data_IF_547364629754
#
_entry.id   IF_547364629754
#
_cell.length_a   1.000
_cell.length_b   1.000
_cell.length_c   1.000
_cell.angle_alpha   90.00
_cell.angle_beta   90.00
_cell.angle_gamma   90.00
#
_symmetry.space_group_name_H-M   'P 1'
#
loop_
_entity.id
_entity.type
_entity.pdbx_description
1 polymer ?
#
# COMPACT_ATOMS: atom_id res chain seq x y z
N UNK A 1 8.68 54.15 16.90
CA UNK A 1 9.24 52.59 16.34
C UNK A 1 7.86 51.81 16.03
N UNK A 2 7.44 51.61 14.93
CA UNK A 2 6.48 51.06 14.45
C UNK A 2 6.36 49.44 14.63
N UNK A 3 5.96 49.02 15.86
CA UNK A 3 6.08 47.21 15.95
C UNK A 3 4.87 46.84 15.12
N UNK A 4 6.09 46.35 14.21
CA UNK A 4 4.91 45.49 12.76
C UNK A 4 4.40 44.36 13.32
N UNK A 5 3.28 44.72 13.95
CA UNK A 5 2.27 42.91 14.11
C UNK A 5 1.89 42.27 12.85
N UNK A 6 2.15 41.19 13.15
CA UNK A 6 1.95 39.79 11.69
C UNK A 6 0.38 39.72 12.33
N UNK A 7 -0.64 39.66 11.57
CA UNK A 7 -1.76 39.40 11.42
C UNK A 7 -1.92 38.47 10.96
N UNK A 8 -1.97 36.69 11.09
CA UNK A 8 -2.36 35.70 10.78
C UNK A 8 -3.58 35.67 10.53
N UNK A 9 -4.21 35.83 9.10
CA UNK A 9 -5.27 35.42 9.05
C UNK A 9 -6.00 33.79 9.87
N UNK A 10 -6.59 33.39 10.29
CA UNK A 10 -7.00 32.27 10.96
C UNK A 10 -7.62 31.65 9.37
N UNK A 11 -8.31 32.16 8.37
CA UNK A 11 -8.85 31.42 6.99
C UNK A 11 -7.62 31.39 6.62
N UNK A 12 -6.67 31.86 5.83
CA UNK A 12 -5.11 31.68 5.42
C UNK A 12 -5.22 29.72 5.05
N UNK A 13 -4.97 29.72 3.56
CA UNK A 13 -4.72 28.34 3.75
C UNK A 13 -3.71 28.41 2.35
N UNK A 14 -2.90 27.08 2.77
CA UNK A 14 -1.41 27.12 1.81
C UNK A 14 -1.37 25.47 1.37
N UNK A 15 -0.89 26.33 -0.09
CA UNK A 15 -0.93 24.74 -0.61
C UNK A 15 0.40 24.00 -0.25
N UNK A 16 0.87 22.54 -0.46
CA UNK A 16 1.99 22.15 -0.25
C UNK A 16 2.10 20.92 -1.35
N UNK A 17 2.94 21.24 -1.95
CA UNK A 17 3.53 19.86 -3.16
C UNK A 17 4.37 19.13 -2.42
N UNK A 18 4.42 17.53 -2.53
CA UNK A 18 5.09 16.69 -1.65
C UNK A 18 5.14 15.83 -3.46
N UNK A 19 6.61 14.85 -3.68
CA UNK A 19 7.15 14.04 -4.18
C UNK A 19 6.53 12.74 -3.93
N UNK A 20 5.61 11.76 -4.76
CA UNK A 20 5.59 10.33 -4.45
C UNK A 20 6.49 9.44 -5.29
N UNK A 21 7.72 9.09 -4.36
CA UNK A 21 8.66 7.73 -5.25
C UNK A 21 7.99 6.71 -5.19
N UNK A 22 7.84 6.54 -6.89
CA UNK A 22 7.86 5.39 -7.09
C UNK A 22 8.86 3.35 -7.64
N UNK A 23 10.05 4.48 -7.12
CA UNK A 23 11.35 3.89 -8.34
C UNK A 23 11.70 2.77 -7.63
N UNK A 24 11.10 2.70 -6.27
CA UNK A 24 11.88 0.98 -5.65
C UNK A 24 10.60 0.12 -5.80
N UNK A 25 9.23 0.35 -6.86
CA UNK A 25 8.28 -0.52 -7.51
C UNK A 25 8.18 -1.05 -8.97
N UNK A 26 8.45 -2.42 -8.83
CA UNK A 26 8.79 -3.17 -10.37
C UNK A 26 7.48 -3.07 -11.05
N UNK A 27 7.66 -2.49 -12.38
CA UNK A 27 6.66 -2.61 -13.41
C UNK A 27 5.81 -3.09 -12.87
N UNK A 28 4.42 -3.70 -13.01
CA UNK A 28 3.45 -4.69 -13.35
C UNK A 28 3.68 -5.58 -14.63
N UNK A 29 4.25 -6.54 -14.36
CA UNK A 29 4.48 -7.63 -15.39
C UNK A 29 5.40 -8.10 -15.39
N UNK A 30 6.94 -7.60 -14.67
CA UNK A 30 8.19 -8.14 -14.35
C UNK A 30 7.88 -9.66 -13.43
N UNK A 31 7.48 -10.36 -14.21
CA UNK A 31 7.96 -11.69 -13.82
C UNK A 31 9.34 -12.09 -13.72
N UNK A 32 9.53 -11.80 -12.61
CA UNK A 32 10.68 -12.07 -12.46
C UNK A 32 10.77 -13.80 -12.13
N UNK A 33 11.11 -14.31 -13.38
CA UNK A 33 11.29 -15.85 -13.22
C UNK A 33 12.55 -16.33 -12.30
N UNK A 34 12.00 -16.99 -11.91
CA UNK A 34 13.57 -17.98 -10.83
C UNK A 34 14.17 -18.61 -12.19
N UNK A 35 15.03 -18.06 -12.60
CA UNK A 35 16.41 -18.86 -13.52
C UNK A 35 17.62 -19.09 -12.66
N UNK A 36 17.50 -20.20 -12.10
CA UNK A 36 18.84 -20.96 -11.60
C UNK A 36 20.39 -19.92 -11.68
N UNK A 37 20.83 -19.73 -10.50
CA UNK A 37 22.34 -19.91 -10.42
C UNK A 37 22.64 -19.89 -11.70
N UNK A 38 23.87 -18.88 -11.68
CA UNK A 38 25.51 -18.71 -11.83
C UNK A 38 25.40 -16.77 -12.04
N UNK A 39 25.99 -16.70 -11.06
CA UNK A 39 27.15 -15.49 -11.17
C UNK A 39 26.93 -13.99 -11.73
N UNK A 40 27.67 -12.77 -11.17
CA UNK A 40 26.90 -11.51 -10.92
C UNK A 40 27.81 -10.39 -12.65
N UNK A 41 26.26 -9.91 -13.17
CA UNK A 41 26.93 -8.88 -14.07
C UNK A 41 25.64 -8.03 -13.72
N UNK A 42 26.31 -6.39 -13.01
CA UNK A 42 25.23 -5.32 -12.70
C UNK A 42 24.57 -5.14 -13.68
N UNK A 43 23.60 -5.84 -14.43
CA UNK A 43 22.72 -4.96 -15.93
C UNK A 43 21.90 -4.27 -14.78
N UNK A 44 22.36 -2.59 -14.65
CA UNK A 44 21.74 -1.59 -14.53
C UNK A 44 20.44 -1.89 -15.33
N UNK A 45 19.33 -1.83 -14.59
CA UNK A 45 17.73 -2.11 -14.74
C UNK A 45 16.99 -0.54 -16.24
N UNK A 46 17.55 -0.45 -17.20
CA UNK A 46 17.39 1.23 -17.45
C UNK A 46 15.87 0.64 -17.00
N UNK A 47 15.23 2.29 -16.65
CA UNK A 47 13.73 2.84 -16.82
C UNK A 47 13.25 2.57 -18.22
N UNK A 48 12.73 1.72 -18.73
CA UNK A 48 11.92 1.48 -19.86
C UNK A 48 10.98 2.38 -20.24
N UNK A 49 9.91 3.12 -19.25
CA UNK A 49 9.41 3.86 -18.92
C UNK A 49 9.88 5.15 -19.72
N UNK A 50 10.52 5.61 -19.39
CA UNK A 50 11.16 7.32 -19.53
C UNK A 50 11.80 7.07 -21.16
N UNK A 51 12.23 6.19 -21.50
CA UNK A 51 12.44 5.87 -23.03
C UNK A 51 11.20 6.46 -23.77
N UNK A 52 10.42 5.40 -23.59
CA UNK A 52 9.15 5.38 -24.33
C UNK A 52 8.56 6.96 -24.29
N UNK A 53 8.69 7.40 -23.04
CA UNK A 53 8.13 8.99 -22.80
C UNK A 53 9.19 9.94 -23.82
N UNK A 54 10.20 9.89 -23.67
CA UNK A 54 10.97 10.34 -24.67
C UNK A 54 11.44 10.62 -25.89
N UNK A 55 11.23 9.23 -26.74
CA UNK A 55 10.76 9.10 -27.80
C UNK A 55 9.47 9.64 -28.28
N UNK A 56 8.23 9.57 -27.79
CA UNK A 56 7.01 10.10 -27.86
C UNK A 56 7.25 12.20 -28.13
N UNK A 57 8.22 12.38 -27.32
CA UNK A 57 8.71 14.11 -27.63
C UNK A 57 9.62 14.49 -28.62
N UNK A 58 10.22 13.34 -28.85
CA UNK A 58 11.28 13.66 -30.14
C UNK A 58 10.25 13.43 -31.30
N UNK A 59 9.35 13.25 -31.45
CA UNK A 59 8.35 13.22 -32.50
C UNK A 59 7.63 14.12 -32.98
N UNK A 60 7.81 14.97 -32.30
CA UNK A 60 7.16 16.79 -32.76
C UNK A 60 6.90 17.25 -33.26
N UNK A 61 8.83 17.38 -33.75
CA UNK A 61 9.60 18.11 -34.22
C UNK A 61 10.31 18.04 -35.80
N UNK A 62 9.61 17.20 -36.34
CA UNK A 62 9.41 16.80 -37.95
C UNK A 62 8.13 17.38 -38.31
N UNK A 63 8.13 18.83 -38.83
CA UNK A 63 7.05 18.93 -38.97
C UNK A 63 6.34 19.09 -40.53
N UNK A 64 4.66 18.26 -40.65
CA UNK A 64 4.13 18.61 -41.84
C UNK A 64 2.43 18.50 -41.22
N UNK A 65 1.67 19.67 -42.18
CA UNK A 65 0.68 19.96 -41.73
C UNK A 65 -0.62 18.75 -41.38
N UNK A 66 -1.44 19.44 -39.99
CA UNK A 66 -2.23 18.81 -39.90
C UNK A 66 -3.29 19.94 -38.83
N UNK A 67 -4.30 20.61 -39.40
CA UNK A 67 -5.52 20.98 -38.59
C UNK A 67 -5.91 20.99 -36.98
N UNK A 68 -5.52 22.43 -36.56
CA UNK A 68 -6.06 22.62 -35.09
C UNK A 68 -7.11 21.78 -34.33
N UNK A 69 -6.74 20.98 -34.37
CA UNK A 69 -8.36 20.15 -32.95
C UNK A 69 -7.26 20.39 -31.65
N UNK A 70 -8.32 20.98 -30.84
CA UNK A 70 -7.37 21.37 -29.13
C UNK A 70 -7.12 19.86 -28.60
N UNK A 71 -6.40 19.31 -29.19
CA UNK A 71 -5.40 17.82 -27.86
C UNK A 71 -5.72 18.20 -26.78
N UNK A 72 -6.59 18.84 -26.63
CA UNK A 72 -7.19 18.30 -24.57
C UNK A 72 -6.05 17.52 -24.24
N UNK A 73 -4.42 17.58 -23.79
CA UNK A 73 -3.70 17.10 -23.06
C UNK A 73 -4.35 16.32 -21.57
N UNK A 74 -5.49 15.71 -21.83
CA UNK A 74 -5.85 14.79 -20.68
C UNK A 74 -4.80 14.12 -20.33
N UNK A 75 -4.18 14.58 -19.12
CA UNK A 75 -2.90 14.24 -18.39
C UNK A 75 -3.14 12.62 -18.54
N UNK A 76 -2.10 11.65 -18.59
CA UNK A 76 -2.20 10.41 -19.27
C UNK A 76 -2.49 9.79 -18.36
N UNK A 77 -3.64 9.68 -18.04
CA UNK A 77 -4.38 9.21 -16.85
C UNK A 77 -3.58 8.42 -15.89
N UNK A 78 -3.50 9.44 -14.84
CA UNK A 78 -2.48 8.56 -13.87
C UNK A 78 -3.51 7.79 -13.50
N UNK A 79 -3.24 6.38 -13.20
CA UNK A 79 -4.05 5.45 -12.83
C UNK A 79 -5.39 5.52 -11.59
N UNK A 80 -6.14 5.42 -11.38
CA UNK A 80 -7.11 5.66 -10.07
C UNK A 80 -5.99 5.28 -8.80
N UNK A 81 -5.71 6.66 -8.38
CA UNK A 81 -4.76 6.77 -7.05
C UNK A 81 -5.77 7.10 -6.11
N UNK A 82 -5.97 6.18 -4.63
CA UNK A 82 -6.38 6.21 -3.28
C UNK A 82 -5.21 6.79 -2.29
N UNK A 83 -5.32 7.61 -1.27
CA UNK A 83 -4.50 7.68 -0.05
C UNK A 83 -5.04 7.61 0.95
N UNK A 84 -4.75 6.87 1.80
CA UNK A 84 -5.41 6.57 2.83
C UNK A 84 -4.25 6.79 3.64
N UNK A 85 -4.13 7.31 4.87
CA UNK A 85 -3.81 7.82 6.36
C UNK A 85 -2.23 9.17 5.91
N UNK A 86 -2.68 9.79 5.17
CA UNK A 86 -2.12 10.40 4.94
C UNK A 86 -0.91 11.14 5.93
N UNK A 87 -1.60 11.52 7.00
CA UNK A 87 -0.98 12.08 8.27
C UNK A 87 -0.42 11.24 9.91
N UNK A 88 -0.38 10.00 8.62
CA UNK A 88 0.21 8.75 9.62
C UNK A 88 2.00 8.59 9.43
N UNK A 89 2.62 8.16 9.81
CA UNK A 89 3.96 7.83 9.46
C UNK A 89 4.20 6.66 8.45
N UNK A 90 3.22 5.80 8.40
CA UNK A 90 2.96 4.77 7.08
C UNK A 90 2.22 4.51 6.00
N UNK A 91 1.46 6.04 5.68
CA UNK A 91 0.64 6.24 4.78
C UNK A 91 0.44 4.68 3.64
N UNK A 92 -1.05 4.55 3.34
CA UNK A 92 -1.22 3.37 2.39
C UNK A 92 -1.74 4.18 0.94
N UNK A 93 -1.43 3.71 0.00
CA UNK A 93 -1.72 3.97 -1.32
C UNK A 93 -2.27 2.67 -2.35
N UNK A 94 -3.02 2.92 -2.82
CA UNK A 94 -3.20 2.01 -4.13
C UNK A 94 -3.06 3.17 -5.01
N UNK A 95 -2.25 1.94 -5.91
CA UNK A 95 -1.45 2.75 -7.26
C UNK A 95 -1.19 2.04 -8.13
N UNK A 96 -2.17 2.19 -9.38
CA UNK A 96 -2.81 0.66 -10.37
C UNK A 96 -2.73 -0.55 -9.94
N UNK A 97 -3.55 -0.32 -9.16
CA UNK A 97 -4.05 -1.85 -8.35
C UNK A 97 -2.87 -2.71 -7.54
N UNK A 98 -1.68 -1.32 -7.03
CA UNK A 98 -0.58 -2.34 -6.12
C UNK A 98 -1.28 -1.18 -5.14
N UNK A 99 -1.07 -2.01 -3.94
CA UNK A 99 -1.25 -1.49 -2.84
C UNK A 99 0.33 -1.36 -1.90
N UNK A 100 0.79 -0.06 -1.81
CA UNK A 100 2.24 0.77 -1.33
C UNK A 100 1.87 0.96 -0.07
N UNK A 101 3.20 0.45 0.80
CA UNK A 101 3.39 1.31 2.16
C UNK A 101 4.16 2.51 2.50
N UNK A 102 3.73 3.90 2.09
CA UNK A 102 5.01 5.09 1.81
C UNK A 102 5.05 5.32 3.42
N UNK A 103 6.63 5.81 3.57
CA UNK A 103 7.05 6.21 3.93
C UNK A 103 7.83 7.97 4.08
N UNK A 104 7.52 8.89 4.91
CA UNK A 104 8.04 10.20 4.88
C UNK A 104 9.64 10.19 5.10
N UNK A 105 10.41 11.05 4.50
CA UNK A 105 11.84 10.97 3.99
C UNK A 105 11.91 12.51 3.88
N UNK A 106 12.89 12.62 4.56
CA UNK A 106 13.68 14.29 4.16
C UNK A 106 14.72 14.26 3.25
N UNK A 107 14.58 15.17 2.12
CA UNK A 107 15.72 15.09 1.01
C UNK A 107 16.61 15.77 1.72
N UNK A 108 17.95 16.06 1.22
CA UNK A 108 19.19 16.69 1.86
C UNK A 108 18.59 17.45 0.26
N UNK A 109 18.38 18.96 0.53
CA UNK A 109 17.99 19.94 -0.95
C UNK A 109 16.67 20.20 -0.90
N UNK A 110 16.19 21.11 -2.10
CA UNK A 110 15.28 21.54 -2.42
C UNK A 110 14.67 20.79 -3.69
N UNK A 111 13.01 20.39 -3.52
CA UNK A 111 12.80 19.91 -4.67
C UNK A 111 12.00 21.03 -5.04
N UNK A 112 12.16 21.60 -6.27
CA UNK A 112 11.52 22.70 -7.17
C UNK A 112 10.22 22.43 -8.03
N UNK A 113 9.28 22.99 -8.25
CA UNK A 113 7.92 22.15 -9.29
C UNK A 113 7.97 23.21 -10.11
N UNK A 114 8.09 22.62 -11.12
CA UNK A 114 8.25 24.36 -12.50
C UNK A 114 6.77 23.02 -13.25
N UNK A 115 5.51 23.79 -13.75
CA UNK A 115 4.80 24.17 -14.56
C UNK A 115 4.67 24.95 -15.72
N UNK A 116 4.02 24.49 -16.62
CA UNK A 116 4.03 25.73 -17.79
C UNK A 116 2.59 26.85 -17.17
N UNK A 117 2.90 27.92 -17.73
CA UNK A 117 2.07 28.75 -17.62
C UNK A 117 0.85 28.60 -17.71
N UNK A 118 -0.42 28.17 -17.26
CA UNK A 118 -1.70 27.85 -17.05
C UNK A 118 -2.36 28.76 -16.06
N UNK A 119 -3.64 29.33 -16.88
CA UNK A 119 -4.51 30.29 -16.48
C UNK A 119 -5.42 29.19 -15.06
N UNK A 120 -5.83 28.16 -15.24
CA UNK A 120 -6.34 26.99 -14.64
C UNK A 120 -5.92 26.47 -13.37
N UNK A 121 -4.24 26.35 -13.37
CA UNK A 121 -3.61 26.34 -11.85
C UNK A 121 -3.23 27.62 -11.27
N UNK A 122 -3.62 27.69 -9.75
CA UNK A 122 -4.08 28.56 -8.88
C UNK A 122 -2.79 29.26 -8.76
N UNK A 123 -2.66 30.30 -7.97
CA UNK A 123 -1.19 31.23 -8.07
C UNK A 123 -0.14 31.00 -8.00
N UNK A 124 0.67 30.99 -8.81
CA UNK A 124 2.21 29.99 -8.82
C UNK A 124 3.19 31.33 -7.61
N UNK A 125 4.04 30.60 -6.95
CA UNK A 125 4.74 31.01 -5.91
C UNK A 125 5.29 31.90 -6.53
N UNK A 126 5.43 31.41 -8.00
CA UNK A 126 6.74 32.98 -9.05
C UNK A 126 6.56 32.74 -10.36
N UNK A 127 6.16 33.76 -11.08
CA UNK A 127 5.95 33.74 -12.45
C UNK A 127 7.24 33.89 -13.32
N UNK A 128 7.46 33.40 -13.96
CA UNK A 128 9.11 32.67 -14.67
C UNK A 128 8.72 33.39 -16.23
N UNK A 129 9.71 33.86 -17.29
CA UNK A 129 9.28 34.08 -18.53
C UNK A 129 8.73 32.45 -19.20
N UNK A 130 9.09 31.72 -18.92
CA UNK A 130 8.94 30.54 -19.61
C UNK A 130 7.59 29.00 -18.66
N UNK A 131 7.78 29.17 -17.20
CA UNK A 131 7.72 28.67 -16.85
C UNK A 131 7.13 29.21 -15.36
N UNK A 132 6.55 28.39 -14.54
CA UNK A 132 5.33 29.03 -13.09
C UNK A 132 6.06 27.93 -12.12
N UNK A 133 6.65 28.66 -11.43
CA UNK A 133 7.16 28.10 -9.96
C UNK A 133 5.96 27.65 -9.08
N UNK A 134 5.59 26.42 -8.94
CA UNK A 134 4.11 26.31 -7.80
C UNK A 134 4.45 25.92 -6.67
N UNK A 135 5.20 25.33 -5.83
CA UNK A 135 6.46 25.10 -4.90
C UNK A 135 7.50 24.53 -4.85
N UNK A 136 8.06 24.25 -3.69
CA UNK A 136 8.93 24.14 -3.09
C UNK A 136 9.08 22.86 -1.92
N UNK A 137 10.22 21.60 -1.73
CA UNK A 137 9.90 21.07 -1.20
C UNK A 137 11.04 20.05 -0.45
N UNK A 138 11.42 19.66 0.55
CA UNK A 138 12.23 18.99 1.14
C UNK A 138 11.83 17.39 1.57
N UNK A 139 11.02 17.09 1.27
CA UNK A 139 10.08 15.86 1.86
C UNK A 139 9.59 15.56 0.69
N UNK A 140 9.42 13.91 0.72
CA UNK A 140 8.83 13.06 -0.29
C UNK A 140 9.01 11.83 0.82
N UNK A 141 7.78 10.88 -0.28
CA UNK A 141 6.92 10.02 0.17
C UNK A 141 7.83 9.04 -1.15
N UNK A 142 7.99 7.95 0.18
CA UNK A 142 8.87 6.92 -0.65
C UNK A 142 8.03 5.64 -0.37
N UNK A 143 7.66 5.25 -1.60
CA UNK A 143 6.08 3.76 -1.78
C UNK A 143 7.51 2.26 -1.51
N UNK A 144 6.52 1.47 -1.37
CA UNK A 144 6.86 -0.15 -1.18
C UNK A 144 6.18 -0.86 -1.23
N UNK A 145 6.00 -1.66 -2.06
CA UNK A 145 5.04 -2.75 -2.30
C UNK A 145 4.38 -3.35 -0.68
N UNK A 146 3.62 -3.24 -0.44
CA UNK A 146 2.69 -3.48 0.84
C UNK A 146 1.81 -5.28 0.76
N UNK A 147 2.05 -6.39 1.81
CA UNK A 147 0.88 -7.13 1.87
C UNK A 147 -0.25 -7.32 2.76
N UNK A 148 -1.54 -7.27 2.50
CA UNK A 148 -2.35 -7.55 3.33
C UNK A 148 -2.22 -8.86 3.45
N UNK A 149 -2.38 -9.03 5.24
CA UNK A 149 -2.08 -9.82 5.72
C UNK A 149 -3.09 -10.02 7.01
N UNK A 150 -4.41 -11.36 6.44
CA UNK A 150 -5.83 -11.72 7.80
C UNK A 150 -5.15 -11.37 8.94
N UNK A 151 -5.54 -10.75 9.99
CA UNK A 151 -5.31 -10.97 11.16
C UNK A 151 -5.16 -12.26 12.14
N UNK A 152 -6.37 -13.13 11.44
CA UNK A 152 -6.13 -14.26 12.67
C UNK A 152 -4.44 -14.68 12.50
N UNK A 153 -3.41 -14.80 11.40
CA UNK A 153 -2.42 -15.26 11.73
C UNK A 153 -1.24 -14.69 12.52
N UNK A 154 -1.41 -13.94 13.10
CA UNK A 154 -0.82 -13.13 13.88
C UNK A 154 -0.78 -13.90 15.22
N UNK A 155 -1.77 -14.20 16.04
CA UNK A 155 -2.02 -14.64 17.27
C UNK A 155 -1.85 -16.09 17.15
N UNK A 156 -0.11 -17.07 17.13
CA UNK A 156 0.62 -18.00 17.57
C UNK A 156 1.94 -18.30 17.19
N UNK A 157 2.71 -18.09 17.80
CA UNK A 157 4.32 -18.59 18.22
C UNK A 157 4.59 -18.17 19.17
N UNK A 158 3.77 -18.32 20.44
CA UNK A 158 4.13 -17.95 21.96
C UNK A 158 5.06 -19.46 22.16
N UNK A 159 5.72 -20.28 21.58
CA UNK A 159 6.26 -21.44 22.05
C UNK A 159 6.58 -21.80 23.85
N UNK A 160 5.22 -22.28 24.48
CA UNK A 160 5.50 -22.80 25.46
C UNK A 160 6.69 -23.62 25.40
N UNK A 161 7.42 -23.90 26.60
CA UNK A 161 8.52 -25.04 26.64
C UNK A 161 8.12 -26.46 26.67
N UNK A 162 8.04 -27.55 26.09
CA UNK A 162 7.52 -28.41 26.32
C UNK A 162 8.06 -29.45 27.93
N UNK A 163 6.95 -29.34 28.66
CA UNK A 163 7.46 -30.32 29.72
C UNK A 163 6.31 -31.54 29.77
N UNK A 164 7.00 -33.05 28.88
CA UNK A 164 6.80 -34.48 29.06
C UNK A 164 5.74 -34.14 30.95
N UNK A 165 4.82 -34.43 30.98
CA UNK A 165 4.76 -36.30 31.32
C UNK A 165 3.33 -36.75 31.31
N UNK A 166 2.84 -37.83 31.04
CA UNK A 166 2.08 -38.86 31.94
C UNK A 166 0.81 -38.97 31.12
N UNK A 167 0.96 -40.28 30.15
CA UNK A 167 -0.37 -41.00 29.87
C UNK A 167 -1.52 -40.97 31.08
N UNK A 168 -2.50 -41.14 30.81
CA UNK A 168 -3.58 -42.30 30.73
C UNK A 168 -4.01 -43.22 29.73
N UNK A 169 -3.95 -44.71 29.85
CA UNK A 169 -4.76 -45.50 29.51
C UNK A 169 -5.79 -45.44 28.83
N UNK A 170 -5.98 -46.50 27.50
CA UNK A 170 -7.01 -47.06 26.49
C UNK A 170 -8.52 -47.06 27.18
N UNK A 171 -9.52 -46.57 25.95
CA UNK A 171 -10.36 -47.15 25.71
C UNK A 171 -10.86 -46.97 24.57
N UNK A 172 -10.93 -48.32 23.49
CA UNK A 172 -11.07 -48.31 22.27
C UNK A 172 -13.01 -47.65 21.92
N UNK A 173 -12.83 -47.25 20.52
CA UNK A 173 -13.94 -46.66 20.19
C UNK A 173 -13.91 -46.21 18.92
N UNK A 174 -14.10 -47.36 17.13
CA UNK A 174 -13.17 -47.00 16.56
C UNK A 174 -14.53 -46.25 15.46
N UNK A 175 -14.56 -44.67 14.90
CA UNK A 175 -15.08 -44.30 13.98
C UNK A 175 -14.17 -43.04 13.30
N UNK A 176 -13.76 -43.45 11.99
CA UNK A 176 -13.71 -43.17 10.73
C UNK A 176 -12.99 -41.68 10.69
N UNK A 177 -12.20 -41.47 10.78
CA UNK A 177 -11.40 -39.76 10.15
C UNK A 177 -11.87 -39.53 8.39
N UNK A 178 -13.09 -38.56 8.23
CA UNK A 178 -13.19 -37.91 7.18
C UNK A 178 -12.66 -36.60 7.60
N UNK A 179 -11.29 -35.98 7.10
CA UNK A 179 -10.37 -35.20 6.58
C UNK A 179 -11.32 -33.75 5.57
N UNK A 180 -12.47 -33.26 6.36
CA UNK A 180 -12.63 -31.89 5.96
C UNK A 180 -12.58 -30.76 6.44
N UNK A 181 -11.72 -29.84 6.30
CA UNK A 181 -11.23 -28.86 6.95
C UNK A 181 -12.76 -27.60 7.63
N UNK A 182 -12.76 -27.92 8.62
CA UNK A 182 -13.62 -27.58 9.36
C UNK A 182 -13.27 -25.75 10.12
N UNK A 183 -14.28 -25.01 10.46
CA UNK A 183 -13.84 -23.47 10.99
C UNK A 183 -12.75 -23.88 12.54
N UNK A 184 -12.35 -22.84 12.69
CA UNK A 184 -11.46 -23.22 14.11
C UNK A 184 -11.74 -23.39 15.17
N UNK A 185 -11.90 -25.00 15.83
CA UNK A 185 -12.25 -25.30 16.65
C UNK A 185 -11.29 -24.98 17.49
N UNK A 186 -10.60 -24.34 18.09
CA UNK A 186 -10.02 -23.53 18.81
C UNK A 186 -10.54 -22.69 19.69
N UNK A 187 -11.33 -21.99 19.39
CA UNK A 187 -12.20 -20.84 20.20
C UNK A 187 -12.93 -21.78 20.82
N UNK A 188 -13.86 -22.85 20.46
CA UNK A 188 -14.88 -23.50 20.82
C UNK A 188 -14.33 -24.18 22.41
N UNK A 189 -12.97 -24.91 21.84
CA UNK A 189 -12.26 -25.88 22.69
C UNK A 189 -12.15 -24.72 24.26
N UNK A 190 -11.39 -23.66 23.79
CA UNK A 190 -11.20 -22.86 24.90
C UNK A 190 -12.45 -22.08 25.61
N UNK A 191 -13.19 -22.30 25.21
CA UNK A 191 -14.83 -21.79 26.03
C UNK A 191 -15.29 -22.85 26.99
N UNK A 192 -14.74 -23.84 26.03
CA UNK A 192 -15.62 -25.01 27.06
C UNK A 192 -15.18 -25.23 27.99
N UNK A 193 -13.90 -25.36 28.03
CA UNK A 193 -12.48 -25.35 28.72
C UNK A 193 -13.30 -24.24 30.28
N UNK A 194 -13.03 -23.19 29.62
CA UNK A 194 -13.36 -22.10 30.67
C UNK A 194 -14.95 -22.20 31.22
N UNK A 195 -15.92 -22.74 30.68
CA UNK A 195 -16.85 -23.19 30.83
C UNK A 195 -17.18 -24.44 32.22
N UNK A 196 -16.23 -25.56 31.98
CA UNK A 196 -15.99 -26.45 32.64
C UNK A 196 -15.28 -25.88 33.87
N UNK A 197 -14.07 -24.97 33.81
CA UNK A 197 -13.35 -24.40 35.20
C UNK A 197 -14.12 -23.64 36.07
N UNK A 198 -15.16 -22.93 35.41
CA UNK A 198 -16.81 -22.17 36.41
C UNK A 198 -17.97 -22.97 36.83
N UNK A 199 -17.76 -24.26 36.38
CA UNK A 199 -18.69 -25.44 36.98
C UNK A 199 -19.89 -25.63 35.90
N UNK A 200 -19.76 -24.55 34.77
CA UNK A 200 -21.04 -25.24 33.39
C UNK A 200 -21.31 -26.31 33.14
N UNK A 201 -21.79 -27.11 33.13
CA UNK A 201 -22.19 -28.40 32.69
C UNK A 201 -22.29 -28.53 31.00
N UNK A 202 -22.52 -27.31 30.42
CA UNK A 202 -22.85 -27.14 29.08
C UNK A 202 -21.91 -26.89 28.24
N UNK A 203 -21.81 -27.65 27.13
CA UNK A 203 -20.45 -28.08 25.88
C UNK A 203 -21.44 -27.91 24.88
N UNK A 204 -20.54 -26.43 24.25
CA UNK A 204 -21.12 -26.00 23.16
C UNK A 204 -20.30 -26.57 22.08
N UNK A 205 -21.26 -26.94 20.87
CA UNK A 205 -20.83 -27.80 19.87
C UNK A 205 -21.23 -27.22 18.13
N UNK A 206 -21.07 -27.59 17.07
CA UNK A 206 -21.56 -27.11 15.80
C UNK A 206 -22.35 -28.39 15.42
N UNK A 207 -23.40 -28.50 15.14
CA UNK A 207 -24.32 -30.02 14.29
C UNK A 207 -24.35 -29.07 13.13
N UNK A 208 -24.25 -30.27 12.04
CA UNK A 208 -24.22 -29.49 10.38
C UNK A 208 -25.56 -30.31 9.94
N UNK A 209 -26.96 -29.82 9.36
CA UNK A 209 -27.61 -31.00 8.76
C UNK A 209 -27.82 -29.92 7.59
N UNK A 210 -27.80 -31.14 6.59
CA UNK A 210 -28.03 -30.44 5.21
C UNK A 210 -27.65 -28.85 4.71
N UNK A 211 -26.10 -28.43 4.71
CA UNK A 211 -26.13 -27.64 4.34
C UNK A 211 -25.60 -26.03 5.28
N UNK A 212 -26.54 -26.22 6.64
CA UNK A 212 -26.42 -25.20 7.74
C UNK A 212 -25.73 -25.95 9.13
N UNK A 213 -24.89 -25.16 9.28
CA UNK A 213 -23.67 -24.94 10.50
C UNK A 213 -24.73 -24.56 11.92
N UNK A 214 -24.99 -25.17 12.77
CA UNK A 214 -25.64 -24.53 14.10
C UNK A 214 -25.25 -24.75 15.32
N UNK A 215 -24.92 -23.78 16.22
CA UNK A 215 -24.43 -24.03 17.18
C UNK A 215 -25.07 -24.36 18.05
N UNK A 216 -24.99 -25.35 18.68
CA UNK A 216 -25.75 -26.29 19.99
C UNK A 216 -25.19 -26.24 21.05
#
# INVERSE_FOLDING_TARGET
>A
EEEWEYEYDENEAEDFYITLDLSNIPPKGTVVGSVDSQLPVPRISKTSSLQNRLRAFKRRDSGENATDSPISSEPASLGAMQINGLHTSIPLIVYEDQLLSCKWTSTIGTDMYFVKPDPDLGQPLRKLHSADLLGISSTKLMAVEARLRPRDEVVQQVTLPDMATSNPLDTSGAVEAHTTRGPPTSFLQKLNEAKAKRGDKTRLAFARSSGEARLI
#
